data_IF_723657013634
#
_entry.id   IF_723657013634
#
_cell.length_a   1.000
_cell.length_b   1.000
_cell.length_c   1.000
_cell.angle_alpha   90.00
_cell.angle_beta   90.00
_cell.angle_gamma   90.00
#
_symmetry.space_group_name_H-M   'P 1'
#
loop_
_entity.id
_entity.type
_entity.pdbx_description
1 polymer ?
#
# COMPACT_ATOMS: atom_id res chain seq x y z
N UNK A 1 4.70 -0.62 -17.64
CA UNK A 1 4.85 0.18 -16.20
C UNK A 1 5.56 -1.65 -15.41
N UNK A 2 6.08 -0.87 -14.56
CA UNK A 2 7.07 -2.01 -13.63
C UNK A 2 6.15 -2.19 -12.44
N UNK A 3 5.35 -3.53 -12.60
CA UNK A 3 4.45 -3.36 -11.28
C UNK A 3 5.52 -4.05 -10.15
N UNK A 4 6.30 -4.22 -9.52
CA UNK A 4 7.37 -4.87 -8.58
C UNK A 4 7.32 -3.08 -7.79
N UNK A 5 7.00 -2.11 -8.37
CA UNK A 5 7.28 -1.08 -7.37
C UNK A 5 6.12 -0.23 -7.06
N UNK A 6 6.47 0.69 -6.36
CA UNK A 6 5.56 1.98 -5.88
C UNK A 6 5.17 2.42 -7.51
N UNK A 7 4.05 2.77 -7.98
CA UNK A 7 3.39 3.37 -8.93
C UNK A 7 2.70 4.86 -8.72
N UNK A 8 3.02 6.18 -8.58
CA UNK A 8 2.91 7.24 -8.37
C UNK A 8 1.47 7.61 -9.27
N UNK A 9 0.15 7.61 -8.98
CA UNK A 9 -0.68 7.30 -10.13
C UNK A 9 -1.55 9.33 -10.39
N UNK A 10 -1.43 9.92 -8.67
CA UNK A 10 -1.12 11.52 -8.77
C UNK A 10 -0.32 11.39 -7.86
N UNK A 11 -0.14 13.30 -7.48
CA UNK A 11 0.28 13.81 -6.21
C UNK A 11 0.00 12.71 -5.11
N UNK A 12 1.15 12.59 -4.54
CA UNK A 12 1.28 11.98 -3.36
C UNK A 12 0.35 10.74 -3.35
N UNK A 13 -0.16 10.11 -4.43
CA UNK A 13 -1.13 8.52 -4.23
C UNK A 13 -0.19 7.95 -5.16
N UNK A 14 -0.30 6.52 -4.09
CA UNK A 14 0.79 5.21 -5.10
C UNK A 14 0.23 4.49 -4.97
N UNK A 15 0.18 3.36 -5.98
CA UNK A 15 -0.48 2.07 -6.22
C UNK A 15 0.57 1.02 -5.48
N UNK A 16 -0.11 0.35 -4.62
CA UNK A 16 1.08 -0.19 -4.12
C UNK A 16 0.56 -2.11 -3.82
N UNK A 17 -0.54 -2.40 -4.59
CA UNK A 17 -1.10 -3.71 -4.78
C UNK A 17 0.02 -5.13 -5.34
N UNK A 18 -0.71 -6.00 -5.39
CA UNK A 18 0.61 -7.13 -6.13
C UNK A 18 -0.65 -7.50 -7.38
N UNK A 19 0.40 -8.29 -8.50
CA UNK A 19 -0.12 -8.43 -9.49
C UNK A 19 0.28 -10.06 -9.43
N UNK A 20 -1.11 -10.51 -8.99
CA UNK A 20 -0.86 -12.07 -8.64
C UNK A 20 -1.10 -12.78 -10.20
N UNK A 21 0.23 -13.82 -10.24
CA UNK A 21 0.02 -15.00 -11.70
C UNK A 21 -0.87 -15.53 -11.99
N UNK A 22 -1.75 -14.99 -13.27
CA UNK A 22 -2.73 -15.91 -13.79
C UNK A 22 -4.14 -15.78 -12.66
N UNK A 23 -4.32 -14.67 -11.76
CA UNK A 23 -5.31 -14.61 -11.14
C UNK A 23 -6.45 -13.33 -11.89
N UNK A 24 -7.52 -13.32 -11.96
CA UNK A 24 -8.30 -12.22 -13.05
C UNK A 24 -9.04 -11.59 -11.82
N UNK A 25 -9.16 -11.74 -10.82
CA UNK A 25 -8.92 -11.18 -9.15
C UNK A 25 -7.84 -10.69 -8.68
N UNK A 26 -7.87 -9.52 -8.71
CA UNK A 26 -6.55 -8.27 -8.07
C UNK A 26 -6.79 -7.85 -6.92
N UNK A 27 -6.56 -7.67 -6.44
CA UNK A 27 -6.24 -6.70 -4.85
C UNK A 27 -5.65 -5.15 -5.42
N UNK A 28 -6.42 -3.99 -5.06
CA UNK A 28 -5.84 -2.67 -5.67
C UNK A 28 -4.99 -2.00 -4.43
N UNK A 29 -4.45 -2.44 -3.40
CA UNK A 29 -3.77 -1.41 -2.54
C UNK A 29 -3.32 0.50 -3.03
N UNK A 30 -3.47 1.15 -2.18
CA UNK A 30 -3.03 2.46 -2.13
C UNK A 30 -2.68 3.33 -0.82
N UNK A 31 -1.70 3.75 -0.83
CA UNK A 31 -1.18 4.22 0.00
C UNK A 31 -1.44 6.32 -1.08
N UNK A 32 -1.91 6.62 0.21
CA UNK A 32 -1.94 8.41 0.03
C UNK A 32 -1.07 9.26 1.40
N UNK A 33 -0.15 9.54 0.96
CA UNK A 33 1.03 10.34 2.04
C UNK A 33 0.11 11.84 2.28
N UNK A 34 0.70 12.09 3.14
CA UNK A 34 -0.01 12.96 3.91
C UNK A 34 1.42 13.21 5.18
N UNK A 35 2.16 14.54 4.53
CA UNK A 35 3.13 14.39 5.44
C UNK A 35 3.78 13.58 5.97
N UNK A 36 3.59 13.71 7.66
CA UNK A 36 3.70 12.83 8.95
C UNK A 36 2.93 11.61 9.05
N UNK A 37 1.88 11.66 7.90
CA UNK A 37 1.09 10.52 8.41
C UNK A 37 0.31 9.61 7.07
N UNK A 38 0.58 8.73 6.54
CA UNK A 38 -0.30 8.04 5.35
C UNK A 38 -1.47 6.80 6.01
N UNK A 39 -2.08 7.03 4.73
CA UNK A 39 -3.60 5.93 4.80
C UNK A 39 -3.20 5.13 3.62
N UNK A 40 -3.03 3.49 4.12
CA UNK A 40 -2.92 2.56 3.40
C UNK A 40 -4.54 2.18 3.34
N UNK A 41 -5.30 2.01 2.19
CA UNK A 41 -6.23 1.68 1.45
C UNK A 41 -6.14 0.32 0.76
N UNK A 42 -7.33 -0.69 1.47
CA UNK A 42 -7.31 -1.82 0.98
C UNK A 42 -5.72 -2.99 0.99
N UNK A 43 -5.43 -3.15 1.80
CA UNK A 43 -4.04 -4.00 1.94
C UNK A 43 -3.64 -5.21 1.39
N UNK A 44 -5.04 -5.44 1.27
CA UNK A 44 -5.66 -6.92 0.66
C UNK A 44 -5.35 -7.53 1.87
N UNK A 45 -4.87 -9.27 1.10
CA UNK A 45 -4.57 -10.49 2.32
C UNK A 45 -3.92 -10.30 3.30
N UNK A 46 -3.86 -11.05 4.05
CA UNK A 46 -2.29 -11.13 4.77
C UNK A 46 -1.29 -11.90 4.27
N UNK A 47 -1.55 -12.81 3.22
CA UNK A 47 -0.53 -13.36 2.57
C UNK A 47 -0.36 -12.90 1.46
N UNK A 48 -0.45 -11.35 0.52
CA UNK A 48 -0.01 -10.07 -0.50
C UNK A 48 0.23 -9.51 0.36
N UNK A 49 0.31 -9.07 1.67
CA UNK A 49 0.62 -7.98 2.42
C UNK A 49 1.96 -7.79 2.27
N UNK A 50 2.79 -8.95 2.58
CA UNK A 50 4.46 -9.11 2.29
C UNK A 50 5.11 -8.19 1.21
N UNK A 51 4.23 -8.31 -0.18
CA UNK A 51 4.71 -7.54 -1.15
C UNK A 51 3.94 -5.60 -1.22
N UNK A 52 3.20 -5.64 -0.45
CA UNK A 52 2.27 -4.02 -0.45
C UNK A 52 3.54 -3.35 0.78
N UNK A 53 3.65 -4.31 1.78
CA UNK A 53 4.65 -3.47 2.30
C UNK A 53 6.01 -3.36 2.05
N UNK A 54 6.58 -4.10 0.98
CA UNK A 54 8.12 -3.24 0.51
C UNK A 54 8.00 -2.68 -0.49
N UNK A 55 6.70 -2.33 -1.27
CA UNK A 55 6.47 -1.25 -1.81
C UNK A 55 6.07 0.18 -1.26
N UNK A 56 5.75 -0.22 0.01
CA UNK A 56 5.49 1.49 0.86
C UNK A 56 6.78 1.64 0.90
N UNK A 57 7.59 0.50 1.49
CA UNK A 57 9.18 0.90 2.00
C UNK A 57 9.82 1.20 0.96
N UNK A 58 9.38 1.26 -0.50
CA UNK A 58 10.19 1.68 -1.32
C UNK A 58 9.64 3.01 -2.13
N UNK A 59 8.62 3.68 -1.05
CA UNK A 59 8.00 5.07 -1.43
C UNK A 59 9.11 6.06 -0.76
N UNK A 60 9.82 6.92 -1.90
CA UNK A 60 10.84 8.00 -1.23
C UNK A 60 10.07 8.93 -0.01
N UNK A 61 10.79 9.40 1.15
CA UNK A 61 10.44 9.88 2.14
C UNK A 61 9.01 9.51 2.97
N UNK A 62 8.44 8.28 2.56
CA UNK A 62 7.79 7.47 3.66
C UNK A 62 7.85 7.68 4.70
N UNK A 63 6.70 9.03 5.73
CA UNK A 63 6.26 8.59 6.96
C UNK A 63 6.22 7.38 7.69
N UNK A 64 6.61 6.68 8.74
CA UNK A 64 6.02 5.90 9.24
C UNK A 64 5.04 5.47 9.86
N UNK A 65 4.09 6.48 10.28
CA UNK A 65 3.04 6.23 10.74
C UNK A 65 1.67 5.88 9.57
N UNK A 66 1.19 4.77 9.61
CA UNK A 66 0.36 4.67 8.40
C UNK A 66 -0.90 4.24 9.31
N UNK A 67 -2.33 4.56 8.99
CA UNK A 67 -3.46 4.39 9.16
C UNK A 67 -4.27 3.23 8.05
N UNK A 68 -4.80 2.01 8.62
CA UNK A 68 -4.84 1.13 7.48
C UNK A 68 -6.37 1.26 7.52
N UNK A 69 -6.92 1.63 6.46
CA UNK A 69 -8.55 1.18 6.02
C UNK A 69 -8.61 -0.22 5.25
N UNK A 70 -9.17 -1.13 6.06
CA UNK A 70 -9.87 -2.08 5.17
C UNK A 70 -11.45 -2.38 5.83
N UNK A 71 -12.39 -3.10 4.32
CA UNK A 71 -13.62 -3.55 4.62
C UNK A 71 -14.03 -3.34 5.72
N UNK A 72 -13.01 -3.92 6.77
CA UNK A 72 -13.72 -4.66 8.16
C UNK A 72 -13.27 -3.62 9.29
N UNK A 73 -12.52 -2.84 9.41
CA UNK A 73 -12.22 -2.15 10.57
C UNK A 73 -10.77 -1.26 9.93
N UNK A 74 -11.44 0.15 10.27
CA UNK A 74 -10.12 0.48 10.60
C UNK A 74 -8.61 0.65 11.25
N UNK A 75 -7.42 0.45 11.40
CA UNK A 75 -6.21 -0.12 12.38
C UNK A 75 -5.07 0.99 11.91
N UNK A 76 -4.35 1.04 13.15
CA UNK A 76 -3.18 1.58 12.98
C UNK A 76 -2.17 0.45 12.92
N UNK A 77 -0.88 0.91 12.34
CA UNK A 77 0.09 0.38 12.48
C UNK A 77 1.52 1.41 12.68
N UNK A 78 2.21 0.82 13.99
CA UNK A 78 3.48 1.35 13.92
C UNK A 78 4.53 0.35 13.59
N UNK A 79 5.26 0.63 12.77
CA UNK A 79 6.51 -0.32 12.27
C UNK A 79 7.94 -0.19 12.72
N UNK A 80 8.28 -0.76 14.10
CA UNK A 80 9.26 -0.69 15.12
C UNK A 80 10.56 -0.73 14.25
#
# INVERSE_FOLDING_TARGET
MDFSKPIEIAEDIFWVGYVVPNDPFQCHAYVIRNKDESILIDPGSMITFPFVLEKIYNIPLFSRNIFLDNKTNPQYIQNQ
#
